data_IF_143247644814
#
_entry.id   IF_143247644814
#
_cell.length_a   1.000
_cell.length_b   1.000
_cell.length_c   1.000
_cell.angle_alpha   90.00
_cell.angle_beta   90.00
_cell.angle_gamma   90.00
#
_symmetry.space_group_name_H-M   'P 1'
#
loop_
_entity.id
_entity.type
_entity.pdbx_description
1 polymer ?
#
# COMPACT_ATOMS: atom_id res chain seq x y z
N UNK A 1 -70.53 -17.26 27.67
CA UNK A 1 -69.56 -15.91 27.21
C UNK A 1 -68.16 -17.10 27.13
N UNK A 2 -67.56 -17.42 25.82
CA UNK A 2 -66.93 -17.65 25.15
C UNK A 2 -65.64 -17.03 25.30
N UNK A 3 -64.46 -17.11 25.61
CA UNK A 3 -63.35 -16.58 26.22
C UNK A 3 -62.33 -17.63 25.53
N UNK A 4 -61.73 -17.56 24.21
CA UNK A 4 -61.18 -17.98 23.70
C UNK A 4 -59.60 -17.44 24.33
N UNK A 5 -58.25 -18.50 24.37
CA UNK A 5 -57.41 -18.29 25.39
C UNK A 5 -56.31 -17.62 23.57
N UNK A 6 -55.90 -16.37 23.71
CA UNK A 6 -54.97 -16.44 22.77
C UNK A 6 -53.40 -16.80 23.01
N UNK A 7 -52.89 -17.34 22.52
CA UNK A 7 -51.83 -17.66 22.15
C UNK A 7 -50.27 -16.44 21.88
N UNK A 8 -49.26 -16.05 22.81
CA UNK A 8 -48.85 -15.09 22.66
C UNK A 8 -47.74 -15.70 21.89
N UNK A 9 -46.89 -15.58 20.24
CA UNK A 9 -45.86 -16.14 20.09
C UNK A 9 -45.04 -14.42 20.20
N UNK A 10 -43.74 -14.55 20.48
CA UNK A 10 -42.80 -13.47 21.19
C UNK A 10 -42.28 -13.50 19.61
N UNK A 11 -42.55 -12.42 18.88
CA UNK A 11 -41.44 -12.02 17.39
C UNK A 11 -40.66 -11.19 18.02
N UNK A 12 -39.70 -10.82 17.89
CA UNK A 12 -38.36 -10.33 18.20
C UNK A 12 -38.26 -9.25 16.95
N UNK A 13 -38.76 -8.35 17.59
CA UNK A 13 -38.70 -7.14 16.34
C UNK A 13 -37.58 -6.51 16.07
N UNK A 14 -36.88 -6.83 14.97
CA UNK A 14 -36.32 -5.60 14.00
C UNK A 14 -36.58 -4.57 14.21
N UNK A 15 -35.28 -3.93 14.43
CA UNK A 15 -36.08 -2.85 14.59
C UNK A 15 -35.22 -2.01 12.71
N UNK A 16 -36.03 -2.08 11.99
CA UNK A 16 -35.12 -1.45 10.63
C UNK A 16 -35.75 -0.27 10.61
N UNK A 17 -34.35 0.82 10.47
CA UNK A 17 -34.74 2.53 10.54
C UNK A 17 -35.34 3.04 8.92
N UNK A 18 -36.58 2.95 9.00
CA UNK A 18 -37.04 3.38 7.84
C UNK A 18 -36.80 4.94 7.92
N UNK A 19 -35.84 5.95 7.38
CA UNK A 19 -35.81 6.88 6.77
C UNK A 19 -34.85 6.79 5.68
N UNK A 20 -35.13 7.46 4.89
CA UNK A 20 -34.70 7.88 3.02
C UNK A 20 -34.78 6.41 2.59
N UNK A 21 -36.21 6.45 1.95
CA UNK A 21 -35.77 5.71 0.21
C UNK A 21 -35.12 6.41 -0.25
N UNK A 22 -33.57 6.51 -0.40
CA UNK A 22 -32.29 7.19 -1.66
C UNK A 22 -32.35 6.63 -2.24
N UNK A 23 -32.37 6.89 -3.41
CA UNK A 23 -31.69 6.11 -5.02
C UNK A 23 -30.84 5.03 -4.38
N UNK A 24 -30.87 3.91 -4.98
CA UNK A 24 -29.84 2.72 -4.54
C UNK A 24 -28.88 3.17 -5.09
N UNK A 25 -27.57 3.18 -4.75
CA UNK A 25 -26.24 3.12 -5.33
C UNK A 25 -26.06 3.26 -6.72
N UNK A 26 -25.93 3.34 -7.93
CA UNK A 26 -26.16 2.92 -8.97
C UNK A 26 -24.63 1.99 -9.27
N UNK A 27 -23.41 2.30 -8.07
CA UNK A 27 -22.52 1.77 -8.06
C UNK A 27 -22.32 0.92 -7.09
N UNK A 28 -22.18 -0.68 -7.23
CA UNK A 28 -21.86 -1.97 -5.99
C UNK A 28 -20.80 -1.68 -5.85
N UNK A 29 -20.26 -1.58 -4.86
CA UNK A 29 -18.54 -2.29 -4.48
C UNK A 29 -18.64 -4.28 -5.07
N UNK A 30 -17.34 -4.14 -5.94
CA UNK A 30 -17.06 -5.40 -6.19
C UNK A 30 -16.78 -6.54 -5.17
N UNK A 31 -16.44 -6.04 -3.85
CA UNK A 31 -15.50 -6.91 -3.06
C UNK A 31 -15.80 -6.12 -1.58
N UNK A 32 -17.55 -5.64 -1.19
CA UNK A 32 -17.59 -4.94 0.16
C UNK A 32 -17.41 -6.26 1.34
N UNK A 33 -17.94 -7.21 0.96
CA UNK A 33 -17.96 -8.25 2.09
C UNK A 33 -16.95 -8.85 2.50
N UNK A 34 -16.11 -9.27 3.41
CA UNK A 34 -14.67 -9.61 3.37
C UNK A 34 -14.39 -9.98 4.89
N UNK A 35 -13.30 -11.34 4.88
CA UNK A 35 -13.20 -11.84 5.93
C UNK A 35 -12.04 -11.07 6.82
N UNK A 36 -11.94 -10.54 8.48
CA UNK A 36 -10.98 -9.86 8.93
C UNK A 36 -10.15 -11.09 9.42
N UNK A 37 -8.72 -11.09 8.68
CA UNK A 37 -7.57 -11.67 9.08
C UNK A 37 -7.14 -10.99 10.95
N UNK A 38 -7.16 -9.54 11.16
CA UNK A 38 -6.55 -9.51 12.40
C UNK A 38 -7.54 -8.51 12.86
N UNK A 39 -7.69 -8.67 14.39
CA UNK A 39 -8.80 -7.51 14.54
C UNK A 39 -7.98 -7.11 16.14
N UNK A 40 -7.89 -5.50 16.21
CA UNK A 40 -7.14 -5.26 17.56
C UNK A 40 -7.63 -5.79 18.88
N UNK A 41 -7.31 -5.60 20.07
CA UNK A 41 -7.75 -6.23 21.46
C UNK A 41 -7.95 -4.71 22.19
N UNK A 42 -7.07 -3.52 21.19
CA UNK A 42 -7.22 -2.25 22.09
C UNK A 42 -7.37 -1.21 20.60
N UNK A 43 -8.42 -1.35 19.78
CA UNK A 43 -8.46 -0.24 18.61
C UNK A 43 -8.26 1.24 19.04
N UNK A 44 -8.27 1.71 20.15
CA UNK A 44 -7.87 3.36 20.51
C UNK A 44 -6.44 3.28 20.59
N UNK A 45 -5.51 2.43 20.91
CA UNK A 45 -4.39 2.47 21.29
C UNK A 45 -3.28 1.66 20.63
N UNK A 46 -3.92 0.32 19.91
CA UNK A 46 -2.92 -0.71 19.46
C UNK A 46 -3.47 -0.82 17.80
N UNK A 47 -2.80 -0.31 16.58
CA UNK A 47 -3.59 -0.14 15.39
C UNK A 47 -2.92 -1.26 14.78
N UNK A 48 -3.46 -1.28 13.65
CA UNK A 48 -3.51 -2.03 12.52
C UNK A 48 -3.21 -1.51 11.05
N UNK A 49 -1.42 -2.04 10.74
CA UNK A 49 -1.05 -1.27 9.62
C UNK A 49 -0.39 -2.30 8.42
N UNK A 50 -0.10 -1.80 7.39
CA UNK A 50 1.04 -2.34 6.25
C UNK A 50 0.99 -3.80 6.00
N UNK A 51 -0.72 -4.00 5.52
CA UNK A 51 -1.02 -5.61 4.77
C UNK A 51 0.03 -5.78 3.60
N UNK A 52 0.95 -7.03 3.67
CA UNK A 52 1.21 -7.20 2.61
C UNK A 52 0.69 -8.97 2.61
N UNK A 53 0.55 -9.25 1.27
CA UNK A 53 -0.03 -10.16 0.99
C UNK A 53 0.96 -11.11 -0.27
N UNK A 54 1.14 -12.33 -0.15
CA UNK A 54 1.56 -13.37 -1.13
C UNK A 54 0.61 -15.01 -1.62
N UNK A 55 0.62 -15.32 -2.78
CA UNK A 55 0.07 -17.17 -3.02
C UNK A 55 1.19 -17.59 -3.06
N UNK A 56 1.51 -18.82 -2.29
CA UNK A 56 2.40 -20.07 -2.33
C UNK A 56 2.27 -20.34 -3.86
N UNK A 57 3.42 -21.78 -4.06
CA UNK A 57 2.80 -22.42 -5.65
C UNK A 57 1.72 -23.56 -3.89
N UNK A 58 0.56 -24.15 -4.92
CA UNK A 58 -0.36 -24.88 -3.99
C UNK A 58 -1.15 -24.55 -3.37
N UNK A 59 -1.74 -22.70 -3.46
CA UNK A 59 -2.90 -21.66 -3.15
C UNK A 59 -2.75 -21.49 -1.61
N UNK A 60 -1.51 -22.01 -0.76
CA UNK A 60 -1.54 -21.04 0.30
C UNK A 60 -1.11 -19.65 0.11
N UNK A 61 -2.41 -18.83 1.49
CA UNK A 61 -1.75 -17.46 0.95
C UNK A 61 -0.86 -17.30 2.00
N UNK A 62 -0.25 -15.88 2.79
CA UNK A 62 -0.12 -15.79 3.75
C UNK A 62 0.01 -14.07 3.89
N UNK A 63 -0.03 -13.78 4.63
CA UNK A 63 -0.16 -12.31 5.08
C UNK A 63 0.81 -11.83 6.04
N UNK A 64 1.43 -10.54 5.72
CA UNK A 64 2.52 -9.60 6.61
C UNK A 64 1.08 -8.26 7.33
N UNK A 65 1.49 -8.13 8.57
CA UNK A 65 0.70 -6.57 9.07
C UNK A 65 1.61 -6.38 10.05
N UNK A 66 1.64 -5.23 10.42
CA UNK A 66 2.57 -4.40 11.74
C UNK A 66 1.25 -3.95 12.63
N UNK A 67 1.29 -4.24 14.20
CA UNK A 67 0.53 -3.69 15.40
C UNK A 67 1.23 -2.24 15.62
N UNK A 68 0.91 -1.07 15.63
CA UNK A 68 1.39 0.34 16.29
C UNK A 68 0.57 1.11 16.86
N UNK A 69 1.15 2.00 17.53
CA UNK A 69 0.48 2.44 18.59
C UNK A 69 0.78 2.87 19.59
N UNK A 70 0.38 3.61 20.57
CA UNK A 70 1.03 3.89 22.14
C UNK A 70 0.57 2.71 23.10
N UNK A 71 -0.04 1.57 22.75
CA UNK A 71 -0.50 0.64 23.44
C UNK A 71 0.58 -0.81 22.80
N UNK A 72 1.04 -0.13 22.13
CA UNK A 72 1.72 -1.60 21.50
C UNK A 72 2.49 -2.47 22.90
N UNK A 73 3.09 -1.12 23.51
CA UNK A 73 4.24 -1.66 24.50
C UNK A 73 3.60 -2.29 25.57
N UNK A 74 2.19 -2.10 25.79
CA UNK A 74 1.86 -3.24 26.94
C UNK A 74 0.86 -4.32 26.49
N UNK A 75 1.54 -4.46 25.30
CA UNK A 75 1.29 -6.02 24.55
C UNK A 75 2.17 -7.50 24.89
N UNK A 76 1.78 -8.45 25.96
CA UNK A 76 2.42 -9.35 25.45
C UNK A 76 3.30 -9.84 24.59
N UNK A 77 5.09 -10.02 25.30
CA UNK A 77 5.68 -10.14 24.27
C UNK A 77 6.15 -9.59 23.00
N UNK A 78 5.84 -8.19 23.30
CA UNK A 78 6.72 -7.01 22.60
C UNK A 78 8.41 -7.36 23.42
N UNK A 79 9.03 -6.64 22.42
CA UNK A 79 10.76 -6.70 22.22
C UNK A 79 10.63 -5.09 22.98
N UNK A 80 11.40 -4.44 23.87
CA UNK A 80 11.22 -3.31 24.35
C UNK A 80 12.66 -2.21 23.99
N UNK A 81 13.68 -2.99 23.23
CA UNK A 81 14.69 -2.21 22.90
C UNK A 81 14.65 -1.82 21.15
N UNK A 82 14.52 -1.01 21.16
CA UNK A 82 14.65 -0.36 19.75
C UNK A 82 12.83 0.61 20.02
N UNK A 83 12.58 0.23 17.85
CA UNK A 83 11.38 1.06 17.48
C UNK A 83 9.82 0.17 18.32
N UNK A 84 9.08 0.73 18.93
CA UNK A 84 8.04 -0.24 19.78
C UNK A 84 6.84 -0.46 18.72
N UNK A 85 7.43 -1.66 17.47
CA UNK A 85 5.95 -2.36 16.99
C UNK A 85 6.62 -3.78 16.88
N UNK A 86 5.28 -4.56 16.47
CA UNK A 86 5.73 -5.78 16.12
C UNK A 86 4.91 -6.28 14.89
N UNK A 87 5.67 -6.68 13.68
CA UNK A 87 5.07 -7.31 12.65
C UNK A 87 4.60 -8.59 12.80
N UNK A 88 3.54 -8.72 12.12
CA UNK A 88 2.96 -10.36 12.34
C UNK A 88 2.65 -11.10 11.03
N UNK A 89 2.67 -12.11 11.28
CA UNK A 89 2.89 -13.15 9.85
C UNK A 89 1.65 -14.17 9.96
N UNK A 90 0.35 -14.25 8.82
CA UNK A 90 -0.49 -15.39 9.11
C UNK A 90 -0.42 -15.94 7.95
N UNK A 91 -1.10 -17.36 7.96
CA UNK A 91 -1.57 -18.09 6.51
C UNK A 91 -2.96 -18.61 6.72
N UNK A 92 -3.55 -18.55 5.37
CA UNK A 92 -4.91 -19.28 5.12
C UNK A 92 -4.65 -20.90 4.20
N UNK A 93 -4.94 -21.57 4.08
CA UNK A 93 -5.09 -22.62 3.85
C UNK A 93 -6.41 -22.84 2.74
N UNK A 94 -7.42 -22.87 3.14
CA UNK A 94 -8.90 -22.15 2.69
C UNK A 94 -9.35 -21.47 1.93
N UNK A 95 -8.27 -20.73 1.32
CA UNK A 95 -8.56 -19.89 0.08
C UNK A 95 -8.99 -18.45 0.96
N UNK A 96 -8.50 -18.15 1.82
CA UNK A 96 -8.60 -16.63 2.82
C UNK A 96 -9.78 -16.73 3.61
N UNK A 97 -10.37 -18.39 3.74
CA UNK A 97 -11.68 -17.85 4.52
C UNK A 97 -11.62 -18.25 6.11
N UNK A 98 -10.51 -18.67 6.53
CA UNK A 98 -9.77 -18.55 7.85
C UNK A 98 -8.25 -18.20 7.91
N UNK A 99 -7.59 -17.62 8.71
CA UNK A 99 -6.42 -16.93 8.63
C UNK A 99 -5.76 -17.41 10.26
N UNK A 100 -4.58 -18.19 10.00
CA UNK A 100 -3.71 -18.59 11.37
C UNK A 100 -2.81 -17.50 11.60
N UNK A 101 -2.36 -17.12 12.99
CA UNK A 101 -1.27 -16.54 13.42
C UNK A 101 0.18 -17.51 13.18
N UNK A 102 1.24 -17.61 12.56
CA UNK A 102 1.97 -18.02 11.96
C UNK A 102 3.44 -17.62 13.12
N UNK A 103 3.41 -16.16 13.03
CA UNK A 103 5.15 -15.65 14.02
C UNK A 103 5.00 -14.58 13.85
N UNK A 104 5.22 -13.50 15.00
CA UNK A 104 5.44 -12.13 15.52
C UNK A 104 7.12 -12.13 14.40
N UNK A 105 7.28 -10.70 13.59
CA UNK A 105 8.59 -10.64 13.33
C UNK A 105 9.30 -9.10 13.97
N UNK A 106 10.80 -8.89 13.64
CA UNK A 106 11.04 -8.09 14.28
C UNK A 106 10.91 -6.70 13.74
N UNK A 107 10.29 -6.65 12.81
CA UNK A 107 10.27 -5.62 11.32
C UNK A 107 8.65 -5.05 11.25
N UNK A 108 8.10 -3.99 11.18
CA UNK A 108 6.86 -3.44 10.36
C UNK A 108 7.44 -3.27 8.98
N UNK A 109 6.63 -3.00 8.17
CA UNK A 109 5.98 -2.61 6.82
C UNK A 109 6.57 -3.63 5.87
N UNK A 110 6.47 -4.75 6.41
CA UNK A 110 7.09 -6.11 5.48
C UNK A 110 6.18 -6.64 4.50
N UNK A 111 6.75 -6.85 3.43
CA UNK A 111 6.44 -7.62 2.07
C UNK A 111 6.58 -8.88 2.25
N UNK A 112 5.73 -10.16 1.78
CA UNK A 112 5.75 -11.29 1.86
C UNK A 112 6.08 -11.72 0.12
N UNK A 113 7.19 -12.53 0.04
CA UNK A 113 7.36 -12.71 -1.48
C UNK A 113 7.96 -14.43 -1.80
N UNK A 114 7.86 -14.30 -3.35
CA UNK A 114 8.67 -15.64 -2.91
C UNK A 114 9.98 -15.90 -4.03
N UNK A 115 11.09 -16.18 -3.51
CA UNK A 115 12.56 -16.34 -4.76
C UNK A 115 12.89 -17.96 -4.84
N UNK A 116 12.77 -18.32 -5.74
CA UNK A 116 12.73 -20.08 -6.08
C UNK A 116 11.85 -20.78 -5.71
N UNK A 117 12.44 -22.17 -4.31
CA UNK A 117 11.56 -22.97 -3.67
C UNK A 117 11.02 -21.90 -2.10
N UNK A 118 11.65 -20.78 -1.88
CA UNK A 118 11.76 -20.53 -0.15
C UNK A 118 11.01 -18.93 -0.16
N UNK A 119 10.44 -18.92 0.79
CA UNK A 119 9.42 -17.81 0.61
C UNK A 119 10.29 -16.82 2.04
N UNK A 120 10.33 -15.57 1.40
CA UNK A 120 10.83 -14.63 2.44
C UNK A 120 10.07 -13.17 2.41
N UNK A 121 10.29 -12.90 3.89
CA UNK A 121 9.58 -11.77 4.26
C UNK A 121 10.21 -10.73 4.59
N UNK A 122 10.51 -9.66 4.35
CA UNK A 122 11.70 -8.48 3.74
C UNK A 122 10.18 -6.94 4.52
N UNK A 123 11.31 -6.29 5.27
CA UNK A 123 10.85 -5.09 6.15
C UNK A 123 12.12 -4.21 6.53
N UNK A 124 11.62 -3.17 7.57
CA UNK A 124 12.53 -2.93 8.31
C UNK A 124 12.38 -2.71 9.59
N UNK A 125 13.36 -2.58 10.69
CA UNK A 125 13.01 -1.89 12.58
C UNK A 125 14.06 -0.55 12.18
N UNK A 126 14.16 0.35 11.25
CA UNK A 126 15.44 1.04 11.00
C UNK A 126 16.41 0.64 9.84
N UNK A 127 16.56 -0.86 10.25
CA UNK A 127 17.54 -1.15 8.81
C UNK A 127 17.03 -2.25 8.46
N UNK A 128 17.25 -2.55 7.22
CA UNK A 128 16.83 -3.69 6.50
C UNK A 128 17.00 -5.33 6.80
N UNK A 129 15.29 -5.73 6.89
CA UNK A 129 15.76 -7.16 7.90
C UNK A 129 14.90 -8.37 6.75
N UNK A 130 15.23 -9.39 6.73
CA UNK A 130 14.92 -10.45 5.73
C UNK A 130 14.80 -11.57 6.98
N UNK A 131 13.25 -12.06 6.89
CA UNK A 131 13.21 -13.51 7.38
C UNK A 131 12.60 -14.35 6.36
N UNK A 132 13.20 -15.83 6.17
CA UNK A 132 12.72 -16.88 5.19
C UNK A 132 12.41 -18.21 6.00
N UNK A 133 11.60 -18.53 4.60
CA UNK A 133 10.87 -19.85 5.38
C UNK A 133 11.26 -21.08 4.17
N UNK A 134 10.78 -22.39 4.77
CA UNK A 134 11.38 -23.49 3.72
C UNK A 134 10.28 -24.26 3.54
N UNK A 135 9.45 -24.09 4.78
CA UNK A 135 8.06 -24.91 4.63
C UNK A 135 6.97 -24.19 4.53
N UNK A 136 6.71 -23.28 3.38
CA UNK A 136 5.64 -22.74 2.99
C UNK A 136 5.28 -21.54 4.64
N UNK A 137 5.64 -21.18 5.00
CA UNK A 137 5.66 -20.23 6.11
C UNK A 137 5.40 -21.05 7.49
N UNK A 138 5.37 -22.43 7.58
CA UNK A 138 4.87 -23.23 8.70
C UNK A 138 6.13 -22.35 10.25
N UNK A 139 7.46 -22.30 9.36
CA UNK A 139 8.64 -21.83 10.61
C UNK A 139 9.45 -21.00 9.84
N UNK A 140 9.80 -19.90 10.68
CA UNK A 140 10.36 -19.12 10.48
C UNK A 140 12.08 -19.21 11.08
N UNK A 141 13.22 -18.83 9.68
CA UNK A 141 14.39 -18.85 10.56
C UNK A 141 14.65 -17.49 11.16
N UNK A 142 15.92 -17.20 11.45
CA UNK A 142 16.34 -15.84 12.38
C UNK A 142 16.37 -14.68 11.49
N UNK A 143 15.68 -13.58 11.63
CA UNK A 143 16.00 -12.54 11.16
C UNK A 143 17.40 -11.75 11.10
N UNK A 144 17.39 -11.86 9.87
CA UNK A 144 18.70 -11.36 9.18
C UNK A 144 18.71 -9.75 8.82
N UNK A 145 19.45 -9.26 9.40
CA UNK A 145 19.57 -7.56 8.86
C UNK A 145 20.53 -7.40 7.80
N UNK A 146 20.10 -7.00 6.58
CA UNK A 146 20.67 -7.15 5.40
C UNK A 146 21.72 -5.52 5.22
N UNK A 147 21.43 -4.61 6.07
CA UNK A 147 22.41 -3.21 5.99
C UNK A 147 22.99 -2.88 7.07
N UNK A 148 24.14 -2.14 6.65
CA UNK A 148 25.29 -1.79 8.10
C UNK A 148 24.27 -0.22 8.63
N UNK A 149 23.66 0.49 7.23
CA UNK A 149 23.30 2.09 7.35
C UNK A 149 21.40 1.77 7.79
N UNK A 150 21.15 2.35 8.73
CA UNK A 150 19.72 3.34 9.17
C UNK A 150 19.04 4.04 8.21
N UNK A 151 17.25 3.94 8.74
CA UNK A 151 16.83 5.10 7.92
C UNK A 151 16.34 4.42 6.69
N UNK A 152 15.91 3.03 6.48
CA UNK A 152 15.21 2.37 5.94
C UNK A 152 13.65 2.72 6.33
N UNK A 153 12.46 2.35 5.40
CA UNK A 153 11.63 2.72 4.76
C UNK A 153 10.75 2.41 4.05
N UNK A 154 9.21 1.36 3.73
CA UNK A 154 8.40 1.43 3.16
C UNK A 154 7.60 0.73 3.49
N UNK A 155 6.26 0.58 3.23
CA UNK A 155 4.66 -0.27 3.28
C UNK A 155 5.13 -0.85 2.08
N UNK A 156 4.31 -2.29 2.46
CA UNK A 156 4.11 -3.58 1.07
C UNK A 156 3.65 -2.81 -0.03
N UNK A 157 4.93 -2.87 -1.32
CA UNK A 157 4.37 -2.68 -2.60
C UNK A 157 5.18 -4.05 -3.28
N UNK A 158 4.70 -3.82 -4.63
CA UNK A 158 5.15 -5.08 -5.78
C UNK A 158 6.85 -5.78 -5.60
N UNK A 159 6.91 -6.73 -5.83
CA UNK A 159 7.61 -7.18 -6.44
C UNK A 159 7.83 -7.85 -8.05
N UNK A 160 8.72 -7.07 -8.94
CA UNK A 160 8.78 -7.66 -10.10
C UNK A 160 10.04 -9.08 -10.37
N UNK A 161 9.58 -9.58 -11.20
CA UNK A 161 10.26 -10.84 -11.39
C UNK A 161 10.44 -10.76 -13.09
N UNK A 162 12.24 -10.59 -13.94
CA UNK A 162 12.52 -10.52 -14.91
C UNK A 162 14.04 -11.30 -15.01
N UNK A 163 14.83 -11.39 -16.18
CA UNK A 163 15.73 -12.26 -15.62
C UNK A 163 16.30 -12.99 -14.43
N UNK A 164 15.49 -13.93 -14.20
CA UNK A 164 15.69 -14.65 -13.51
C UNK A 164 16.32 -13.79 -12.20
N UNK A 165 15.80 -12.85 -12.05
CA UNK A 165 16.20 -12.10 -10.85
C UNK A 165 14.49 -11.48 -10.14
N UNK A 166 14.78 -11.09 -8.99
CA UNK A 166 13.68 -10.17 -8.42
C UNK A 166 14.07 -9.00 -8.58
N UNK A 167 12.95 -8.01 -8.45
CA UNK A 167 13.35 -6.47 -8.52
C UNK A 167 12.74 -6.18 -7.57
N UNK A 168 12.81 -5.13 -6.52
CA UNK A 168 12.01 -4.42 -5.32
C UNK A 168 12.25 -3.25 -5.29
N UNK A 169 12.17 -2.70 -4.26
CA UNK A 169 11.92 -1.37 -4.41
C UNK A 169 12.20 -1.21 -2.67
N UNK A 170 13.25 -0.71 -1.88
CA UNK A 170 12.93 -0.11 -0.41
C UNK A 170 13.37 1.73 -0.65
N UNK A 171 13.19 2.55 0.50
CA UNK A 171 13.52 3.79 0.31
C UNK A 171 14.16 3.92 1.71
N UNK A 172 15.52 4.64 1.38
CA UNK A 172 16.22 5.22 2.36
C UNK A 172 16.17 6.77 2.94
N UNK A 173 16.02 7.27 3.77
CA UNK A 173 16.44 8.60 4.37
C UNK A 173 17.43 9.15 4.37
N UNK A 174 17.72 9.96 3.76
CA UNK A 174 19.41 10.46 3.01
C UNK A 174 19.58 11.22 4.01
N UNK A 175 18.51 11.84 4.48
CA UNK A 175 18.69 13.28 5.82
C UNK A 175 17.55 13.58 6.67
N UNK A 176 18.59 12.75 8.14
CA UNK A 176 17.63 12.51 9.39
C UNK A 176 17.70 13.80 10.05
N UNK A 177 18.06 15.04 9.32
CA UNK A 177 17.68 16.55 9.95
C UNK A 177 16.59 16.83 8.97
N UNK A 178 16.35 16.43 8.23
CA UNK A 178 15.12 16.69 7.78
C UNK A 178 13.83 16.86 8.94
N UNK A 179 12.66 17.73 8.69
CA UNK A 179 11.82 18.44 9.64
C UNK A 179 10.41 17.59 8.97
N UNK A 180 9.76 17.24 9.85
CA UNK A 180 8.09 16.32 9.72
C UNK A 180 8.20 15.35 8.88
N UNK A 181 7.59 15.20 7.75
CA UNK A 181 7.97 13.77 7.22
C UNK A 181 8.52 14.06 6.17
N UNK A 182 9.73 12.58 5.84
CA UNK A 182 10.91 13.17 5.30
C UNK A 182 10.66 12.58 3.82
N UNK A 183 9.12 12.93 3.44
CA UNK A 183 9.25 12.27 1.47
C UNK A 183 10.08 13.31 1.15
N UNK A 184 10.45 14.02 1.01
CA UNK A 184 11.51 14.95 0.40
C UNK A 184 12.62 14.40 -0.05
N UNK A 185 13.60 13.94 0.85
CA UNK A 185 14.50 13.14 1.01
C UNK A 185 14.52 11.54 1.11
N UNK A 186 13.38 10.92 1.03
CA UNK A 186 13.12 9.44 1.11
C UNK A 186 13.82 8.77 -1.05
N UNK A 187 14.89 8.70 -0.60
CA UNK A 187 15.55 7.76 -1.96
C UNK A 187 14.95 6.37 -1.90
N UNK A 188 13.98 5.91 -3.56
CA UNK A 188 13.81 4.63 -3.18
C UNK A 188 15.29 4.22 -4.20
N UNK A 189 14.97 3.23 -3.08
CA UNK A 189 16.93 2.38 -3.69
C UNK A 189 16.43 1.18 -4.09
N UNK A 190 16.17 0.76 -5.62
CA UNK A 190 15.97 -0.38 -6.58
C UNK A 190 16.95 -1.68 -6.13
N UNK A 191 16.40 -3.10 -5.52
CA UNK A 191 17.35 -3.91 -5.08
C UNK A 191 16.72 -5.01 -6.00
N UNK A 192 17.86 -5.73 -6.43
CA UNK A 192 17.87 -6.92 -7.27
C UNK A 192 18.77 -7.89 -6.63
N UNK A 193 18.25 -9.44 -7.06
CA UNK A 193 18.71 -10.65 -6.81
C UNK A 193 18.67 -11.36 -7.34
N UNK A 194 19.33 -12.93 -7.37
CA UNK A 194 18.69 -13.61 -8.30
C UNK A 194 17.69 -14.48 -7.57
N UNK A 195 16.24 -14.85 -8.50
CA UNK A 195 15.86 -16.05 -7.57
C UNK A 195 16.01 -17.23 -7.20
N UNK A 196 17.12 -17.92 -7.53
CA UNK A 196 17.63 -18.64 -6.88
C UNK A 196 18.64 -18.93 -5.64
N UNK A 197 19.15 -17.56 -5.39
CA UNK A 197 20.17 -16.58 -4.45
C UNK A 197 19.10 -17.60 -2.91
N UNK A 198 20.11 -17.82 -1.79
CA UNK A 198 20.01 -17.00 -0.37
C UNK A 198 19.62 -15.37 -0.11
N UNK A 199 18.50 -15.04 -0.21
CA UNK A 199 18.64 -14.12 -0.15
C UNK A 199 18.61 -13.17 1.23
N UNK A 200 19.06 -14.02 2.19
CA UNK A 200 19.09 -13.31 3.80
C UNK A 200 20.67 -13.38 3.71
N UNK A 201 21.42 -13.73 2.62
CA UNK A 201 22.79 -12.70 2.47
C UNK A 201 22.56 -11.49 1.62
N UNK A 202 23.96 -11.03 2.56
CA UNK A 202 23.67 -9.41 1.60
C UNK A 202 24.45 -9.47 0.91
N UNK A 203 25.42 -10.69 0.13
CA UNK A 203 26.17 -10.46 -0.79
C UNK A 203 25.41 -10.63 -2.27
N UNK A 204 24.35 -11.38 -1.81
CA UNK A 204 22.72 -11.66 -3.22
C UNK A 204 22.29 -10.65 -3.76
N UNK A 205 22.29 -9.75 -2.63
CA UNK A 205 21.93 -8.08 -3.12
C UNK A 205 22.45 -7.28 -3.93
N UNK A 206 22.24 -6.72 -4.75
CA UNK A 206 22.96 -5.02 -5.53
C UNK A 206 21.39 -4.47 -5.11
N UNK A 207 22.09 -3.01 -4.93
CA UNK A 207 21.33 -1.99 -4.47
C UNK A 207 21.99 -0.84 -5.81
N UNK A 208 20.69 0.17 -6.07
CA UNK A 208 20.80 1.79 -6.67
C UNK A 208 21.47 2.66 -6.19
N UNK A 209 21.87 3.28 -6.59
CA UNK A 209 22.29 4.63 -5.62
C UNK A 209 21.19 4.99 -5.03
N UNK A 210 21.53 6.07 -4.50
CA UNK A 210 20.20 7.01 -3.52
C UNK A 210 19.96 8.22 -4.20
N UNK A 211 19.03 8.47 -5.04
CA UNK A 211 18.47 9.63 -5.60
C UNK A 211 16.97 9.79 -5.09
N UNK A 212 17.01 11.21 -4.12
CA UNK A 212 15.77 11.62 -3.64
C UNK A 212 14.91 12.60 -4.66
N UNK A 213 13.56 13.26 -3.88
CA UNK A 213 12.85 14.07 -4.48
C UNK A 213 13.43 15.63 -4.62
N UNK A 214 14.16 15.85 -3.85
CA UNK A 214 14.89 17.01 -3.78
C UNK A 214 16.44 16.94 -4.90
N UNK A 215 16.97 15.86 -5.15
CA UNK A 215 18.00 15.71 -5.95
C UNK A 215 16.94 15.86 -7.40
N UNK A 216 16.05 15.66 -7.73
CA UNK A 216 15.24 15.74 -9.48
C UNK A 216 14.95 17.38 -8.85
N UNK A 217 14.82 17.82 -8.07
CA UNK A 217 14.51 19.37 -8.00
C UNK A 217 15.45 20.47 -7.87
N UNK A 218 16.73 19.66 -7.22
CA UNK A 218 17.63 20.44 -7.28
C UNK A 218 18.58 20.40 -8.95
N UNK A 219 18.28 19.40 -9.39
CA UNK A 219 19.07 19.14 -11.18
C UNK A 219 18.02 20.20 -11.64
N UNK A 220 16.66 19.66 -11.74
CA UNK A 220 15.65 20.38 -12.56
C UNK A 220 15.15 21.43 -12.46
N UNK A 221 14.82 21.85 -11.48
CA UNK A 221 14.59 23.26 -10.72
C UNK A 221 12.56 22.64 -10.43
N UNK A 222 11.84 23.46 -9.76
CA UNK A 222 11.23 23.17 -8.95
C UNK A 222 9.40 23.08 -9.86
N UNK A 223 8.71 22.29 -9.27
CA UNK A 223 7.81 21.66 -10.00
C UNK A 223 7.24 23.18 -10.90
N UNK A 224 6.41 23.14 -11.81
CA UNK A 224 5.76 24.20 -12.04
C UNK A 224 4.21 23.96 -13.01
N UNK A 225 3.40 24.56 -12.83
CA UNK A 225 2.13 25.26 -13.72
C UNK A 225 1.48 23.95 -13.41
N UNK A 226 1.19 23.39 -12.48
CA UNK A 226 0.52 21.92 -11.86
C UNK A 226 -0.22 22.01 -10.38
N UNK A 227 0.41 23.46 -9.93
CA UNK A 227 -0.22 23.40 -8.58
C UNK A 227 0.69 22.28 -7.72
N UNK A 228 1.82 22.35 -7.77
CA UNK A 228 2.26 21.66 -6.70
C UNK A 228 3.44 22.15 -5.88
N UNK A 229 3.62 22.55 -4.69
CA UNK A 229 2.92 22.43 -3.79
C UNK A 229 0.93 22.93 -3.67
N UNK A 230 0.12 21.53 -3.46
CA UNK A 230 -1.18 22.81 -3.30
C UNK A 230 -1.76 23.32 -2.73
N UNK A 231 -1.19 23.30 -1.01
CA UNK A 231 -1.00 23.87 0.00
C UNK A 231 0.53 23.99 0.51
N UNK A 232 0.44 25.66 1.26
CA UNK A 232 1.77 26.09 2.01
C UNK A 232 1.99 24.85 2.83
N UNK A 233 3.46 24.49 2.93
CA UNK A 233 3.82 23.76 4.34
C UNK A 233 3.47 24.27 5.43
N UNK A 234 3.10 23.53 6.47
CA UNK A 234 2.47 24.24 7.77
C UNK A 234 0.84 23.74 8.00
N UNK A 235 0.71 24.19 9.23
CA UNK A 235 -0.82 24.17 9.47
C UNK A 235 -2.22 24.90 8.79
N UNK A 236 -2.84 24.23 8.14
CA UNK A 236 -3.94 24.84 6.92
C UNK A 236 -5.19 25.08 7.83
N UNK A 237 -5.72 24.33 8.70
CA UNK A 237 -6.69 24.22 10.00
C UNK A 237 -5.90 24.19 11.56
N UNK A 238 -5.61 25.59 12.27
CA UNK A 238 -4.98 25.48 13.41
C UNK A 238 -6.05 25.49 14.34
N UNK A 239 -7.58 26.16 14.04
CA UNK A 239 -8.09 26.09 14.79
C UNK A 239 -9.26 24.48 15.09
N UNK A 240 -8.60 23.40 14.09
CA UNK A 240 -9.46 22.12 14.03
C UNK A 240 -9.15 21.61 15.64
N UNK A 241 -10.45 21.14 16.05
CA UNK A 241 -9.69 19.81 17.43
C UNK A 241 -9.14 18.79 17.06
N UNK A 242 -7.87 18.56 17.76
CA UNK A 242 -7.24 17.00 17.47
C UNK A 242 -6.38 17.06 16.18
N UNK A 243 -7.02 17.44 15.11
CA UNK A 243 -6.56 17.57 13.91
C UNK A 243 -6.19 18.40 13.35
N UNK A 244 -5.15 19.14 13.06
CA UNK A 244 -4.68 20.54 12.57
C UNK A 244 -4.23 20.38 11.37
N UNK A 245 -4.58 19.35 10.83
CA UNK A 245 -4.21 19.36 9.23
C UNK A 245 -2.89 20.19 8.23
N UNK A 246 -2.01 19.08 8.76
CA UNK A 246 -0.59 19.46 8.49
C UNK A 246 -0.06 19.65 7.09
N UNK A 247 0.41 20.20 6.28
CA UNK A 247 1.67 20.23 4.56
C UNK A 247 2.52 19.96 5.61
N UNK A 248 3.09 18.67 4.87
CA UNK A 248 4.59 18.65 4.97
C UNK A 248 5.46 18.94 3.79
N UNK A 249 6.89 19.07 3.23
CA UNK A 249 7.16 19.39 1.89
C UNK A 249 6.98 18.49 0.97
N UNK A 250 6.65 18.56 0.43
CA UNK A 250 6.57 18.13 -1.05
C UNK A 250 7.65 16.76 -1.29
N UNK A 251 7.40 15.53 -1.87
CA UNK A 251 7.82 14.29 -2.04
C UNK A 251 7.17 13.14 -2.56
N UNK A 252 8.00 12.17 -2.44
CA UNK A 252 7.34 11.10 -2.79
C UNK A 252 7.84 9.68 -1.78
N UNK A 253 7.02 9.02 -2.03
CA UNK A 253 7.33 7.60 -1.30
C UNK A 253 6.41 6.54 -2.32
N UNK A 254 6.15 5.13 -1.23
CA UNK A 254 6.25 3.91 -1.21
C UNK A 254 5.86 3.36 -2.96
N UNK A 255 7.04 3.41 -3.05
CA UNK A 255 7.22 2.73 -4.09
C UNK A 255 6.99 1.47 -5.41
N UNK A 256 6.10 1.36 -6.00
CA UNK A 256 5.71 0.17 -6.97
C UNK A 256 6.98 0.44 -7.96
N UNK A 257 7.26 -0.68 -8.56
CA UNK A 257 8.00 -0.95 -9.61
C UNK A 257 7.52 -2.05 -11.28
N UNK A 258 7.70 -1.60 -11.96
CA UNK A 258 6.98 -1.63 -13.06
C UNK A 258 8.10 -1.49 -14.84
N UNK A 259 7.66 -2.66 -15.75
CA UNK A 259 8.55 -2.54 -16.97
C UNK A 259 7.51 -2.37 -17.83
N UNK A 260 7.93 -1.56 -18.98
CA UNK A 260 7.13 -1.62 -20.12
C UNK A 260 7.32 -2.51 -21.22
N UNK A 261 6.78 -3.77 -21.51
CA UNK A 261 6.84 -4.44 -22.48
C UNK A 261 6.41 -4.70 -23.41
N UNK A 262 5.24 -3.69 -23.74
CA UNK A 262 5.05 -3.24 -25.23
C UNK A 262 5.82 -2.46 -25.75
N UNK A 263 6.40 -3.17 -27.51
CA UNK A 263 7.54 -2.21 -27.99
C UNK A 263 6.92 -1.11 -28.37
N UNK A 264 5.65 -1.11 -28.81
CA UNK A 264 5.33 0.67 -29.37
C UNK A 264 4.64 1.28 -28.14
N UNK A 265 5.47 0.87 -26.60
CA UNK A 265 5.94 1.84 -25.83
C UNK A 265 6.67 2.89 -26.04
N UNK A 266 6.29 4.20 -25.78
CA UNK A 266 7.50 5.59 -26.24
C UNK A 266 8.42 5.41 -24.78
N UNK A 267 8.16 4.44 -23.64
CA UNK A 267 9.39 3.99 -22.91
C UNK A 267 9.97 2.63 -22.53
N UNK A 268 9.74 1.99 -23.95
CA UNK A 268 9.79 0.83 -24.17
C UNK A 268 11.36 0.29 -23.96
N UNK A 269 11.93 -0.76 -23.39
CA UNK A 269 13.31 -0.98 -23.40
C UNK A 269 13.38 -2.17 -23.96
N UNK A 270 13.76 -2.56 -25.08
CA UNK A 270 14.26 -3.62 -26.55
C UNK A 270 14.88 -4.74 -25.15
N UNK A 271 15.93 -4.61 -24.60
CA UNK A 271 17.06 -5.27 -23.77
C UNK A 271 16.37 -5.93 -22.29
N UNK A 272 15.01 -5.17 -22.30
CA UNK A 272 14.36 -5.35 -20.84
C UNK A 272 15.29 -4.68 -19.32
N UNK A 273 15.84 -4.09 -20.01
CA UNK A 273 16.89 -3.35 -18.74
C UNK A 273 16.49 -2.09 -17.83
N UNK A 274 15.29 -1.64 -18.22
CA UNK A 274 14.82 -0.28 -17.90
C UNK A 274 13.70 -0.44 -16.73
N UNK A 275 13.66 -0.32 -15.80
CA UNK A 275 12.31 -0.23 -14.72
C UNK A 275 11.71 0.91 -14.20
N UNK A 276 10.70 1.28 -14.12
CA UNK A 276 10.26 2.14 -13.77
C UNK A 276 9.52 2.19 -12.28
N UNK A 277 9.47 3.77 -11.71
CA UNK A 277 8.88 3.88 -10.39
C UNK A 277 8.09 4.60 -10.28
N UNK A 278 6.77 3.66 -10.04
CA UNK A 278 5.73 4.70 -9.81
C UNK A 278 5.23 4.91 -8.52
N UNK A 279 5.79 6.73 -7.45
CA UNK A 279 5.61 6.87 -6.17
C UNK A 279 4.33 7.29 -5.75
N UNK A 280 3.76 7.17 -4.74
CA UNK A 280 3.14 8.03 -3.89
C UNK A 280 3.84 9.59 -4.08
N UNK A 281 2.77 10.67 -4.29
CA UNK A 281 2.97 11.77 -4.71
C UNK A 281 2.44 12.59 -3.66
N UNK A 282 3.27 13.33 -2.48
CA UNK A 282 2.79 13.52 -1.43
C UNK A 282 3.09 15.11 -2.30
N UNK A 283 1.84 16.00 -2.24
CA UNK A 283 1.77 17.44 -3.28
C UNK A 283 0.61 18.18 -2.42
N UNK A 284 -0.42 17.49 -1.69
CA UNK A 284 -1.29 18.04 -0.77
C UNK A 284 -2.55 17.91 -1.76
N UNK A 285 -2.33 17.59 -3.34
CA UNK A 285 -3.24 17.19 -4.22
C UNK A 285 -3.67 15.83 -4.69
N UNK A 286 -4.93 15.34 -5.21
CA UNK A 286 -4.98 13.79 -5.58
C UNK A 286 -4.99 13.65 -7.04
N UNK A 287 -5.01 12.10 -7.31
CA UNK A 287 -4.24 11.83 -8.60
C UNK A 287 -3.68 11.92 -9.41
N UNK A 288 -2.30 12.11 -8.77
CA UNK A 288 -0.64 11.85 -9.15
C UNK A 288 -0.27 10.68 -8.74
N UNK A 289 1.03 10.65 -9.25
CA UNK A 289 1.79 10.18 -9.20
C UNK A 289 3.33 10.74 -9.07
N UNK A 290 4.61 10.18 -8.75
CA UNK A 290 5.84 10.56 -8.61
C UNK A 290 6.36 9.75 -9.50
N UNK A 291 7.23 9.60 -10.69
CA UNK A 291 7.88 8.75 -11.79
C UNK A 291 9.54 9.47 -11.40
N UNK A 292 9.89 7.98 -11.67
CA UNK A 292 11.49 7.95 -11.57
C UNK A 292 11.50 6.62 -12.90
N UNK A 293 13.15 6.44 -13.36
CA UNK A 293 13.15 5.31 -13.54
C UNK A 293 14.90 4.37 -13.06
N UNK A 294 14.86 3.02 -13.50
CA UNK A 294 15.92 2.69 -12.74
C UNK A 294 16.35 1.87 -14.30
N UNK A 295 17.87 1.70 -14.46
CA UNK A 295 18.58 1.26 -15.76
C UNK A 295 19.12 0.14 -14.80
N UNK A 296 19.23 -0.99 -15.45
CA UNK A 296 20.33 -2.34 -14.95
C UNK A 296 21.41 -2.30 -16.07
N UNK A 297 22.62 -1.46 -15.72
CA UNK A 297 23.83 -1.95 -16.79
C UNK A 297 24.11 -3.77 -16.55
N UNK A 298 25.13 -3.75 -17.98
CA UNK A 298 25.39 -5.10 -18.66
C UNK A 298 26.18 -5.74 -16.87
N UNK A 299 26.86 -5.15 -16.34
CA UNK A 299 27.97 -5.63 -14.78
C UNK A 299 26.60 -5.75 -13.90
N UNK A 300 25.67 -5.41 -14.56
CA UNK A 300 24.42 -5.73 -13.35
C UNK A 300 24.16 -4.86 -12.14
N UNK A 301 24.83 -3.75 -12.50
CA UNK A 301 24.86 -2.10 -11.28
C UNK A 301 23.78 -1.55 -11.92
N UNK A 302 22.58 -1.04 -10.85
CA UNK A 302 21.64 -0.66 -11.07
C UNK A 302 21.91 1.07 -10.63
N UNK A 303 21.08 1.83 -11.47
CA UNK A 303 21.18 3.60 -11.53
C UNK A 303 19.81 4.05 -11.47
N UNK A 304 18.97 5.01 -10.57
CA UNK A 304 18.32 5.61 -10.29
C UNK A 304 18.34 6.91 -10.85
N UNK A 305 17.58 7.38 -11.69
CA UNK A 305 16.96 8.81 -12.71
C UNK A 305 16.19 9.05 -12.00
N UNK A 306 15.61 10.41 -12.46
CA UNK A 306 14.20 10.93 -12.87
C UNK A 306 14.28 10.99 -14.42
N UNK A 307 12.93 10.54 -14.53
CA UNK A 307 12.37 10.00 -16.15
C UNK A 307 12.28 11.45 -17.05
N UNK A 308 12.27 11.05 -18.45
CA UNK A 308 12.26 12.16 -19.56
C UNK A 308 10.79 12.03 -20.41
N UNK A 309 10.56 12.59 -20.78
CA UNK A 309 9.01 12.69 -21.37
C UNK A 309 10.22 12.63 -23.06
N UNK A 310 9.10 12.18 -23.92
CA UNK A 310 9.98 12.13 -25.72
C UNK A 310 10.72 13.56 -25.95
N UNK A 311 10.06 14.69 -25.34
CA UNK A 311 10.62 15.88 -25.57
C UNK A 311 11.66 15.79 -25.41
N UNK A 312 12.10 15.66 -24.61
CA UNK A 312 13.77 15.54 -23.53
C UNK A 312 13.22 15.81 -22.16
N UNK A 313 12.05 16.97 -22.16
CA UNK A 313 11.80 17.83 -20.71
C UNK A 313 11.92 16.38 -19.57
N UNK A 314 11.93 16.60 -18.32
CA UNK A 314 11.76 16.08 -16.92
C UNK A 314 10.31 15.73 -16.60
N UNK A 315 10.53 14.54 -16.33
CA UNK A 315 8.88 14.05 -15.99
C UNK A 315 8.62 13.38 -14.58
N UNK A 316 8.12 14.49 -13.82
CA UNK A 316 8.59 14.54 -12.04
C UNK A 316 6.95 13.77 -11.75
N UNK A 317 5.87 13.65 -12.48
CA UNK A 317 4.66 13.57 -12.09
C UNK A 317 3.84 13.24 -13.46
N UNK A 318 3.24 11.98 -13.29
CA UNK A 318 2.08 11.11 -13.67
C UNK A 318 0.70 10.79 -13.09
N UNK A 319 -0.36 10.84 -14.42
CA UNK A 319 -1.49 11.16 -13.99
C UNK A 319 -1.44 9.51 -13.50
N UNK A 320 -2.18 9.28 -11.91
CA UNK A 320 -2.64 8.49 -11.55
C UNK A 320 -3.47 8.29 -10.62
N UNK A 321 -4.62 7.64 -10.38
CA UNK A 321 -5.91 7.71 -9.48
C UNK A 321 -5.39 7.34 -8.72
N UNK A 322 -5.80 8.28 -7.61
CA UNK A 322 -5.56 7.67 -6.04
C UNK A 322 -3.82 7.93 -5.66
N UNK A 323 -3.09 7.91 -6.15
CA UNK A 323 -1.99 8.66 -6.36
C UNK A 323 -1.28 9.13 -5.43
N UNK A 324 -1.82 9.91 -4.66
CA UNK A 324 -1.54 10.88 -3.12
C UNK A 324 -1.66 9.89 -2.17
N UNK A 325 -2.06 8.96 -2.44
CA UNK A 325 -2.10 7.55 -1.18
C UNK A 325 -1.22 6.20 -1.55
N UNK A 326 -1.24 5.53 -0.87
CA UNK A 326 -0.95 4.15 -1.08
C UNK A 326 -1.44 3.32 -1.85
N UNK A 327 -0.74 3.68 -3.19
CA UNK A 327 -1.46 2.55 -4.14
C UNK A 327 -0.80 1.21 -4.53
N UNK A 328 -1.22 0.34 -5.20
CA UNK A 328 -0.66 -1.36 -5.63
C UNK A 328 -0.62 -1.26 -7.09
N UNK A 329 0.23 -1.62 -8.08
CA UNK A 329 0.32 -2.08 -9.23
C UNK A 329 0.64 -3.57 -9.46
N UNK A 330 0.11 -3.85 -10.26
CA UNK A 330 0.28 -5.32 -10.49
C UNK A 330 0.30 -5.54 -12.64
N UNK A 331 1.20 -6.58 -13.09
CA UNK A 331 0.86 -6.29 -14.29
C UNK A 331 0.57 -8.16 -14.71
N UNK A 332 -0.53 -8.04 -15.34
CA UNK A 332 -1.05 -9.27 -15.47
C UNK A 332 -0.45 -9.74 -17.30
N UNK A 333 0.59 -10.25 -17.05
CA UNK A 333 0.87 -11.57 -18.24
C UNK A 333 -0.78 -12.31 -19.31
N UNK A 334 -1.22 -12.25 -18.80
CA UNK A 334 -2.89 -12.97 -19.92
C UNK A 334 -3.22 -11.73 -20.47
N UNK A 335 -3.80 -10.65 -20.20
CA UNK A 335 -4.45 -9.33 -20.64
C UNK A 335 -3.31 -8.54 -21.68
N UNK A 336 -2.37 -8.36 -20.94
CA UNK A 336 -1.14 -7.44 -20.80
C UNK A 336 -1.40 -5.80 -20.48
N UNK A 337 -2.17 -6.25 -19.55
CA UNK A 337 -3.01 -4.92 -18.68
C UNK A 337 -2.24 -5.08 -17.46
N UNK A 338 -1.73 -3.53 -17.37
CA UNK A 338 -1.76 -2.89 -15.55
C UNK A 338 -2.73 -2.91 -14.70
N UNK A 339 -2.64 -3.22 -13.42
CA UNK A 339 -4.55 -3.10 -12.68
C UNK A 339 -3.80 -2.26 -11.28
N UNK A 340 -3.99 -1.37 -11.01
CA UNK A 340 -4.05 -0.12 -9.51
C UNK A 340 -4.70 -0.59 -8.50
N UNK A 341 -4.38 -0.76 -7.56
CA UNK A 341 -5.52 -0.43 -6.49
C UNK A 341 -5.06 0.78 -6.30
N UNK A 342 -6.20 1.72 -5.61
CA UNK A 342 -5.81 3.44 -4.76
C UNK A 342 -6.77 3.25 -4.19
N UNK A 343 -6.38 4.65 -3.30
CA UNK A 343 -7.69 5.24 -2.31
C UNK A 343 -8.81 6.41 -3.21
N UNK A 344 -10.00 6.37 -3.60
CA UNK A 344 -10.54 7.27 -3.84
C UNK A 344 -10.69 8.53 -2.98
N UNK A 345 -10.65 9.52 -3.70
CA UNK A 345 -10.58 10.86 -3.29
C UNK A 345 -11.87 11.36 -3.88
N UNK A 346 -13.38 11.88 -3.13
CA UNK A 346 -14.19 12.46 -3.36
C UNK A 346 -14.71 13.81 -3.10
N UNK A 347 -13.72 14.57 -2.28
CA UNK A 347 -13.96 15.52 -1.80
C UNK A 347 -12.84 16.25 -1.30
N UNK A 348 -11.56 16.38 -2.61
CA UNK A 348 -10.47 16.95 -2.20
C UNK A 348 -10.13 18.51 -2.42
N UNK A 349 -11.11 18.92 -2.95
CA UNK A 349 -11.09 20.72 -2.84
C UNK A 349 -11.96 21.24 -1.51
N UNK A 350 -12.57 20.69 -1.16
CA UNK A 350 -12.61 21.68 0.33
C UNK A 350 -11.79 22.19 0.74
N UNK A 351 -12.33 22.93 1.08
CA UNK A 351 -11.19 24.52 1.97
C UNK A 351 -11.32 23.08 3.92
N UNK A 352 -9.22 23.07 3.90
CA UNK A 352 -9.45 22.22 5.06
C UNK A 352 -9.73 22.64 6.33
N UNK A 353 -9.99 23.77 6.87
CA UNK A 353 -11.18 24.36 7.69
C UNK A 353 -12.32 24.31 7.92
N UNK A 354 -13.03 23.47 6.33
CA UNK A 354 -14.52 23.27 6.68
C UNK A 354 -14.83 21.63 6.45
N UNK A 355 -13.84 21.03 6.44
CA UNK A 355 -14.02 19.35 6.64
C UNK A 355 -14.37 18.77 7.84
N UNK A 356 -15.16 18.16 7.45
CA UNK A 356 -15.99 17.77 9.05
C UNK A 356 -15.24 17.21 10.08
N UNK A 357 -15.22 16.61 11.57
CA UNK A 357 -14.50 16.21 12.81
C UNK A 357 -14.02 15.05 12.23
N UNK A 358 -14.67 14.49 11.51
CA UNK A 358 -14.33 12.65 10.80
C UNK A 358 -13.17 12.74 10.05
N UNK A 359 -12.95 13.36 9.32
CA UNK A 359 -12.29 13.68 7.94
C UNK A 359 -10.79 13.60 8.57
N UNK A 360 -10.14 12.95 8.18
CA UNK A 360 -8.78 12.98 8.58
C UNK A 360 -7.81 13.37 7.78
N UNK A 361 -6.67 14.70 8.57
CA UNK A 361 -5.75 15.21 7.56
C UNK A 361 -6.49 16.21 6.73
N UNK A 362 -5.82 16.52 6.16
CA UNK A 362 -5.80 17.33 4.61
C UNK A 362 -6.83 17.00 3.36
N UNK A 363 -7.58 17.43 2.71
CA UNK A 363 -8.72 16.97 1.84
C UNK A 363 -8.58 15.80 1.29
N UNK A 364 -7.43 16.12 0.25
CA UNK A 364 -6.77 14.58 -0.30
C UNK A 364 -6.35 13.70 0.27
N UNK A 365 -6.60 13.10 1.83
CA UNK A 365 -6.53 12.08 2.67
C UNK A 365 -7.24 11.29 2.88
N UNK A 366 -8.64 11.40 1.66
CA UNK A 366 -9.89 10.03 1.71
C UNK A 366 -9.25 8.86 1.92
N UNK A 367 -10.09 7.81 2.61
CA UNK A 367 -9.13 6.72 2.94
C UNK A 367 -10.43 5.42 2.70
N UNK A 368 -11.93 6.01 2.61
CA UNK A 368 -13.39 5.58 3.05
C UNK A 368 -13.39 4.52 1.81
N UNK A 369 -12.55 4.23 0.94
CA UNK A 369 -12.92 4.16 -0.69
C UNK A 369 -12.13 3.60 -1.24
N UNK A 370 -12.04 1.68 -1.90
CA UNK A 370 -10.73 1.45 -2.38
C UNK A 370 -11.10 1.35 -3.69
N UNK A 371 -10.77 1.66 -4.89
CA UNK A 371 -11.04 1.63 -6.29
C UNK A 371 -10.10 0.52 -7.24
N UNK A 372 -10.34 0.07 -8.73
CA UNK A 372 -9.60 -0.77 -9.14
C UNK A 372 -10.16 -0.25 -10.69
N UNK A 373 -8.40 -0.09 -11.36
CA UNK A 373 -8.47 0.45 -12.81
C UNK A 373 -7.69 -0.63 -13.05
N UNK A 374 -7.72 -0.25 -15.08
CA UNK A 374 -6.80 -1.26 -15.78
C UNK A 374 -6.50 -0.20 -16.79
N UNK A 375 -5.15 -0.32 -16.94
CA UNK A 375 -4.45 0.11 -17.96
C UNK A 375 -3.96 -0.58 -18.88
N UNK A 376 -3.39 0.03 -20.40
CA UNK A 376 -2.52 -0.62 -21.73
C UNK A 376 -1.16 -0.37 -21.46
N UNK A 377 -1.04 1.19 -20.87
CA UNK A 377 0.44 1.83 -20.90
C UNK A 377 0.91 2.12 -19.21
N UNK A 378 0.11 1.88 -18.35
CA UNK A 378 0.69 2.15 -16.73
C UNK A 378 -0.10 4.23 -16.39
N UNK A 379 -0.24 4.64 -17.41
CA UNK A 379 -0.72 6.10 -17.70
C UNK A 379 -2.29 6.55 -17.50
N UNK A 380 -2.48 5.73 -18.62
CA UNK A 380 -4.37 6.04 -19.07
C UNK A 380 -4.84 4.93 -18.51
N UNK A 381 -5.62 5.34 -17.28
CA UNK A 381 -5.82 4.97 -15.89
C UNK A 381 -8.11 4.58 -16.57
N UNK A 382 -7.87 3.33 -16.93
CA UNK A 382 -9.90 3.14 -17.04
C UNK A 382 -10.17 2.36 -15.65
N UNK A 383 -11.35 2.98 -15.61
CA UNK A 383 -12.52 2.49 -14.02
C UNK A 383 -12.48 1.09 -14.10
N UNK A 384 -11.87 0.24 -13.55
CA UNK A 384 -12.88 -1.34 -13.58
C UNK A 384 -13.76 -1.11 -12.32
N UNK A 385 -14.00 -0.38 -11.69
CA UNK A 385 -14.90 -0.73 -10.31
C UNK A 385 -14.44 -0.25 -8.84
N UNK A 386 -15.68 0.25 -7.91
CA UNK A 386 -15.08 0.12 -6.69
C UNK A 386 -14.99 -1.09 -6.11
N UNK A 387 -13.82 -1.67 -5.16
CA UNK A 387 -13.67 -2.75 -4.18
C UNK A 387 -14.51 -2.75 -2.94
N UNK A 388 -14.16 -1.56 -1.94
CA UNK A 388 -14.54 -1.88 -1.04
C UNK A 388 -15.38 -0.61 -0.35
N UNK A 389 -16.11 -0.20 -0.14
CA UNK A 389 -16.65 1.23 0.44
C UNK A 389 -17.28 1.22 1.89
N UNK A 390 -16.49 1.92 3.19
CA UNK A 390 -17.19 1.62 4.36
C UNK A 390 -18.35 2.45 4.55
N UNK A 391 -18.80 3.70 3.68
CA UNK A 391 -19.42 4.47 3.44
C UNK A 391 -19.57 5.60 4.33
N UNK A 392 -17.91 5.54 5.71
CA UNK A 392 -17.76 6.51 6.71
C UNK A 392 -16.25 7.40 6.45
N UNK A 393 -16.22 7.97 6.30
CA UNK A 393 -14.59 9.18 6.13
C UNK A 393 -14.22 8.40 7.21
N UNK A 394 -14.70 8.17 8.38
CA UNK A 394 -13.48 8.02 9.71
C UNK A 394 -13.41 6.35 9.51
N UNK A 395 -13.51 5.66 8.62
CA UNK A 395 -13.65 3.97 8.72
C UNK A 395 -12.83 3.67 7.40
N UNK A 396 -11.86 3.49 7.47
CA UNK A 396 -10.30 3.24 6.21
C UNK A 396 -10.92 1.65 5.43
N UNK A 397 -10.53 1.58 4.32
CA UNK A 397 -10.25 0.80 3.80
C UNK A 397 -9.27 1.43 2.25
N UNK A 398 -8.01 1.55 3.00
CA UNK A 398 -6.70 2.19 2.40
C UNK A 398 -5.79 1.05 2.40
N UNK A 399 -4.24 1.49 2.25
CA UNK A 399 -2.81 1.10 2.47
C UNK A 399 -2.74 -0.56 1.78
N UNK A 400 -3.83 -0.84 1.07
CA UNK A 400 -4.07 -2.04 0.75
C UNK A 400 -2.67 -2.73 -0.88
N UNK A 401 -2.63 -4.42 -0.33
CA UNK A 401 -2.01 -5.27 -1.62
C UNK A 401 -3.06 -5.90 -1.91
N UNK A 402 -2.72 -6.55 -3.08
CA UNK A 402 -3.30 -7.17 -3.92
C UNK A 402 -2.60 -8.24 -4.74
N UNK A 403 -2.96 -9.17 -5.28
CA UNK A 403 -2.31 -10.29 -5.76
C UNK A 403 -3.55 -10.78 -6.70
N UNK A 404 -3.36 -11.76 -7.78
CA UNK A 404 -3.72 -12.54 -8.25
C UNK A 404 -4.01 -13.74 -8.27
N UNK A 405 -4.69 -14.86 -8.23
CA UNK A 405 -5.03 -15.79 -7.90
C UNK A 405 -6.12 -16.77 -8.81
N UNK A 406 -5.38 -17.63 -10.07
CA UNK A 406 -6.18 -17.40 -10.96
C UNK A 406 -6.74 -16.64 -11.72
N UNK A 407 -8.53 -16.66 -11.62
CA UNK A 407 -9.50 -15.34 -12.25
C UNK A 407 -9.59 -14.52 -11.52
N UNK A 408 -9.66 -14.72 -9.96
CA UNK A 408 -9.68 -13.91 -8.92
C UNK A 408 -8.12 -12.86 -8.64
N UNK A 409 -8.80 -11.44 -8.34
CA UNK A 409 -7.82 -10.14 -7.29
C UNK A 409 -8.48 -10.69 -6.05
N UNK A 410 -7.57 -10.74 -5.08
CA UNK A 410 -7.13 -10.80 -3.65
C UNK A 410 -6.90 -9.68 -3.20
N UNK A 411 -7.31 -9.00 -2.05
CA UNK A 411 -7.12 -7.64 -1.82
C UNK A 411 -6.91 -8.20 0.03
N UNK A 412 -5.89 -7.73 0.56
CA UNK A 412 -5.32 -7.23 1.68
C UNK A 412 -5.86 -5.81 2.23
N UNK A 413 -6.54 -5.23 3.11
CA UNK A 413 -6.80 -4.02 3.23
C UNK A 413 -6.51 -3.54 4.72
N UNK A 414 -5.96 -2.01 5.06
CA UNK A 414 -5.99 -1.53 6.19
C UNK A 414 -7.35 -0.97 6.54
N UNK A 415 -7.70 -1.55 7.50
CA UNK A 415 -9.36 -0.97 8.17
C UNK A 415 -9.94 -0.79 8.63
N UNK A 416 -10.62 0.11 8.89
CA UNK A 416 -11.42 0.08 10.18
C UNK A 416 -12.84 0.16 10.60
N UNK A 417 -13.45 -0.13 11.55
CA UNK A 417 -14.82 0.10 11.56
C UNK A 417 -15.26 1.01 12.62
N UNK A 418 -16.42 1.36 13.29
CA UNK A 418 -16.80 2.28 14.32
C UNK A 418 -15.75 2.47 15.78
N UNK A 419 -14.87 1.53 16.18
CA UNK A 419 -13.92 1.64 16.86
C UNK A 419 -12.74 1.87 16.75
N UNK A 420 -12.64 2.04 15.29
CA UNK A 420 -11.04 2.11 14.58
C UNK A 420 -10.88 4.28 15.32
N UNK A 421 -9.76 4.05 15.29
CA UNK A 421 -9.25 5.53 16.39
C UNK A 421 -9.53 6.99 15.78
N UNK A 422 -9.57 6.54 14.06
CA UNK A 422 -9.18 7.15 12.74
C UNK A 422 -9.24 7.03 11.28
N UNK A 423 -9.60 7.23 10.22
CA UNK A 423 -9.67 7.00 9.39
C UNK A 423 -8.03 6.88 8.66
N UNK A 424 -7.08 6.61 9.65
CA UNK A 424 -5.73 6.62 9.13
C UNK A 424 -5.83 4.79 10.17
N UNK A 425 -5.85 5.76 11.30
CA UNK A 425 -5.43 4.49 12.78
C UNK A 425 -6.70 3.62 12.41
N UNK A 426 -6.26 2.72 11.53
CA UNK A 426 -7.58 1.24 12.14
C UNK A 426 -7.46 0.10 12.80
N UNK A 427 -8.57 -0.45 13.19
CA UNK A 427 -8.55 -1.53 14.24
C UNK A 427 -8.21 -2.57 13.46
N UNK A 428 -9.00 -3.22 12.03
CA UNK A 428 -8.72 -4.21 11.43
C UNK A 428 -7.52 -4.66 10.45
N UNK A 429 -7.06 -5.27 9.81
CA UNK A 429 -6.90 -5.85 8.38
C UNK A 429 -7.98 -6.89 8.30
N UNK A 430 -8.88 -6.51 6.71
CA UNK A 430 -10.11 -7.06 6.26
C UNK A 430 -9.31 -7.78 4.87
N UNK A 431 -9.88 -9.12 4.53
CA UNK A 431 -9.12 -9.22 3.14
C UNK A 431 -10.65 -9.77 2.08
N UNK A 432 -10.47 -9.46 0.93
CA UNK A 432 -11.56 -8.52 0.16
C UNK A 432 -11.38 -9.99 -1.06
N UNK A 433 -12.03 -10.12 -2.40
CA UNK A 433 -12.39 -10.65 -2.96
C UNK A 433 -12.90 -10.50 -4.34
N UNK A 434 -12.29 -9.92 -5.36
CA UNK A 434 -12.99 -9.25 -6.63
C UNK A 434 -12.85 -10.54 -7.46
N UNK A 435 -14.00 -11.00 -7.42
CA UNK A 435 -14.02 -12.51 -8.86
C UNK A 435 -13.90 -11.83 -10.19
N UNK A 436 -13.39 -12.98 -11.02
CA UNK A 436 -13.15 -12.84 -12.45
C UNK A 436 -12.86 -11.20 -12.72
N UNK A 437 -11.93 -10.06 -12.32
CA UNK A 437 -12.02 -9.71 -12.50
C UNK A 437 -10.98 -8.90 -14.00
N UNK A 438 -11.00 -10.13 -14.99
CA UNK A 438 -10.45 -9.32 -16.24
C UNK A 438 -11.80 -8.92 -16.82
N UNK A 439 -13.01 -9.95 -16.41
CA UNK A 439 -14.17 -9.43 -17.38
C UNK A 439 -14.61 -7.97 -16.82
N UNK A 440 -13.86 -7.39 -16.11
CA UNK A 440 -14.46 -6.28 -16.32
C UNK A 440 -13.38 -4.92 -17.05
N UNK A 441 -13.00 -5.58 -18.05
CA UNK A 441 -12.16 -4.90 -19.25
C UNK A 441 -13.20 -4.80 -20.33
N UNK A 442 -13.34 -3.70 -20.89
CA UNK A 442 -14.65 -2.99 -21.83
C UNK A 442 -13.52 -1.83 -23.02
#
# INVERSE_FOLDING_TARGET
MLFCVAILAAVSGHVRSEAAEGRACPVRPLANDFVVVYESPDPANVYAYSPGLVQLPGGRLIATMDQGGRGVSKLPNIERDGMIWRGRIYASDDEGKTWQFKSDSPMCHARPFTAGKSLYVLGHNGYLVIVRSDDNGETWGQPVQLTESTGWHQAPCNVWYAHDKIYLVMERNTDTSAKGWPVAVLAPVVMSASVSADLTKRESWTFSNEYCFRDAVKEFGKPNLIGAPFFKTGLTAPGSKGDKRGMSDIGWLETNIVQFTDPDHVWYDPAGRTFHLWMRAHTGSTNLACVAKAIEAEDGSLTVTLEKAPSGEPMLYVPCPGGQMKFHILYDEQTKLFWLLSSQATDSMTDPTKLPENRYNLPNNERHRLMLHFSKNCVDWCFAGLVADSGNAGQGRHYASMIFSGDDLLVLSRSGDHRAKDAHNGNIITFHRVKNFRELVY
#
